data_IF_231616071521
#
_entry.id   IF_231616071521
#
_cell.length_a   1.000
_cell.length_b   1.000
_cell.length_c   1.000
_cell.angle_alpha   90.00
_cell.angle_beta   90.00
_cell.angle_gamma   90.00
#
_symmetry.space_group_name_H-M   'P 1'
#
loop_
_entity.id
_entity.type
_entity.pdbx_description
1 polymer ?
#
# COMPACT_ATOMS: atom_id res chain seq x y z
N UNK A 1 -14.36 14.51 5.86
CA UNK A 1 -12.74 15.65 5.86
C UNK A 1 -12.24 15.53 4.05
N UNK A 2 -11.79 14.23 3.67
CA UNK A 2 -11.55 14.12 2.40
C UNK A 2 -12.29 15.12 1.26
N UNK A 3 -13.79 14.83 1.36
CA UNK A 3 -14.44 15.48 0.19
C UNK A 3 -14.16 16.98 0.48
N UNK A 4 -14.88 17.70 1.76
CA UNK A 4 -14.99 18.95 1.60
C UNK A 4 -13.37 19.80 1.64
N UNK A 5 -12.77 19.01 2.32
CA UNK A 5 -11.03 19.90 2.33
C UNK A 5 -11.04 19.90 0.95
N UNK A 6 -11.10 18.67 -0.46
CA UNK A 6 -10.86 18.54 -1.65
C UNK A 6 -11.90 19.74 -2.31
N UNK A 7 -13.05 19.86 -2.15
CA UNK A 7 -14.27 20.74 -2.34
C UNK A 7 -13.60 22.08 -2.13
N UNK A 8 -13.34 22.25 -0.97
CA UNK A 8 -12.64 23.81 -0.75
C UNK A 8 -10.98 23.96 -1.17
N UNK A 9 -10.55 23.54 -1.63
CA UNK A 9 -9.36 23.60 -1.88
C UNK A 9 -9.54 24.14 -3.80
N UNK A 10 -10.59 23.38 -4.10
CA UNK A 10 -10.49 23.33 -5.64
C UNK A 10 -11.49 24.80 -5.61
N UNK A 11 -12.28 24.68 -5.03
CA UNK A 11 -13.75 25.70 -5.53
C UNK A 11 -13.81 26.34 -4.49
N UNK A 12 -12.86 27.43 -3.62
CA UNK A 12 -13.10 27.93 -2.42
C UNK A 12 -14.31 28.64 -2.08
N UNK A 13 -14.92 28.69 -3.16
CA UNK A 13 -16.34 30.20 -3.23
C UNK A 13 -17.62 28.77 -3.28
N UNK A 14 -17.57 27.70 -3.19
CA UNK A 14 -18.62 26.91 -3.04
C UNK A 14 -18.79 26.61 -1.49
N UNK A 15 -20.08 26.50 -1.73
CA UNK A 15 -20.66 26.07 -0.14
C UNK A 15 -20.99 25.02 -0.18
N UNK A 16 -20.44 24.00 0.89
CA UNK A 16 -20.32 22.70 1.34
C UNK A 16 -21.88 22.28 2.13
N UNK A 17 -22.52 21.91 1.83
CA UNK A 17 -23.95 21.06 2.50
C UNK A 17 -24.08 19.61 2.82
N UNK A 18 -23.60 19.28 4.16
CA UNK A 18 -23.28 17.81 4.43
C UNK A 18 -24.77 17.28 5.27
N UNK A 19 -25.93 17.05 4.67
CA UNK A 19 -27.24 17.03 5.28
C UNK A 19 -27.33 15.49 6.45
N UNK A 20 -26.47 14.83 6.27
CA UNK A 20 -26.17 13.77 6.86
C UNK A 20 -25.51 13.75 8.81
N UNK A 21 -24.05 14.45 8.18
CA UNK A 21 -23.46 15.14 9.14
C UNK A 21 -24.92 16.69 9.94
N UNK A 22 -25.32 17.64 9.31
CA UNK A 22 -25.25 18.72 9.73
C UNK A 22 -27.20 18.89 10.35
N UNK A 23 -27.78 17.64 9.64
CA UNK A 23 -28.98 17.57 10.02
C UNK A 23 -29.65 16.97 10.80
N UNK A 24 -28.03 16.07 11.62
CA UNK A 24 -27.93 14.32 12.63
C UNK A 24 -29.49 13.18 11.84
N UNK A 25 -29.08 13.16 9.85
CA UNK A 25 -30.02 12.46 9.54
C UNK A 25 -29.97 10.81 9.48
N UNK A 26 -31.47 10.16 9.72
CA UNK A 26 -30.47 8.49 10.15
C UNK A 26 -31.44 8.16 9.03
N UNK A 27 -30.66 6.64 8.86
CA UNK A 27 -31.46 5.46 7.87
C UNK A 27 -32.94 5.64 8.07
N UNK A 28 -33.37 6.04 9.69
CA UNK A 28 -34.52 5.93 9.97
C UNK A 28 -35.93 7.24 9.41
N UNK A 29 -34.73 8.16 9.58
CA UNK A 29 -35.55 9.30 9.24
C UNK A 29 -35.69 9.15 7.55
N UNK A 30 -34.40 8.73 6.71
CA UNK A 30 -34.14 8.93 5.55
C UNK A 30 -35.88 8.21 4.63
N UNK A 31 -35.96 6.68 5.43
CA UNK A 31 -36.64 5.68 5.07
C UNK A 31 -38.50 6.53 5.17
N UNK A 32 -38.57 6.87 6.86
CA UNK A 32 -39.55 7.50 6.78
C UNK A 32 -40.27 8.85 5.70
N UNK A 33 -39.21 9.89 5.67
CA UNK A 33 -39.14 10.95 4.44
C UNK A 33 -39.58 10.24 3.28
N UNK A 34 -38.77 9.03 2.75
CA UNK A 34 -39.28 8.96 1.71
C UNK A 34 -40.43 7.92 1.51
N UNK A 35 -41.24 7.35 2.43
CA UNK A 35 -42.41 6.75 2.39
C UNK A 35 -43.16 8.17 2.35
N UNK A 36 -43.36 9.09 3.31
CA UNK A 36 -44.16 9.74 3.39
C UNK A 36 -44.47 10.58 1.71
N UNK A 37 -43.15 11.22 1.64
CA UNK A 37 -43.25 11.68 0.15
C UNK A 37 -43.31 10.47 -1.13
N UNK A 38 -43.70 9.37 -0.91
CA UNK A 38 -44.15 8.29 -2.12
C UNK A 38 -42.67 7.85 -2.65
N UNK A 39 -41.53 8.40 -2.59
CA UNK A 39 -40.19 8.29 -3.22
C UNK A 39 -39.84 6.67 -3.40
N UNK A 40 -39.43 6.31 -4.93
CA UNK A 40 -39.39 4.78 -5.06
C UNK A 40 -37.93 4.48 -5.29
N UNK A 41 -37.96 4.49 -3.64
CA UNK A 41 -36.46 3.47 -2.96
C UNK A 41 -36.44 2.56 -2.35
N UNK A 42 -35.72 1.49 -2.68
CA UNK A 42 -35.73 -0.09 -2.13
C UNK A 42 -35.14 0.40 -0.80
N UNK A 43 -36.04 -0.18 0.07
CA UNK A 43 -35.50 -0.03 1.15
C UNK A 43 -35.04 -1.34 2.11
N UNK A 44 -34.18 -1.92 2.26
CA UNK A 44 -33.15 -2.93 2.05
C UNK A 44 -32.81 -2.78 4.02
N UNK A 45 -33.69 -4.28 4.48
CA UNK A 45 -33.35 -4.09 6.16
C UNK A 45 -32.65 -4.62 6.21
N UNK A 46 -31.95 -5.61 5.57
CA UNK A 46 -31.39 -6.56 5.55
C UNK A 46 -29.77 -7.05 5.30
N UNK A 47 -29.00 -5.46 5.18
CA UNK A 47 -27.64 -5.80 5.20
C UNK A 47 -26.86 -5.30 6.38
N UNK A 48 -26.30 -6.06 7.41
CA UNK A 48 -25.55 -5.58 8.42
C UNK A 48 -24.11 -4.95 8.11
N UNK A 49 -23.79 -4.88 6.78
CA UNK A 49 -22.63 -4.54 6.56
C UNK A 49 -22.64 -2.97 5.93
N UNK A 50 -21.44 -2.22 6.16
CA UNK A 50 -21.33 -0.87 5.63
C UNK A 50 -20.10 -1.14 4.56
N UNK A 51 -20.26 -1.48 3.31
CA UNK A 51 -19.67 -1.67 2.37
C UNK A 51 -19.00 -0.52 1.38
N UNK A 52 -17.79 -0.13 1.29
CA UNK A 52 -17.18 1.03 0.18
C UNK A 52 -16.58 -0.04 -1.02
N UNK A 53 -16.60 -0.04 -1.97
CA UNK A 53 -15.76 -0.86 -3.01
C UNK A 53 -15.72 -0.06 -3.89
N UNK A 54 -14.27 -0.33 -4.74
CA UNK A 54 -14.18 0.17 -6.19
C UNK A 54 -12.77 -1.05 -6.44
N UNK A 55 -12.83 -0.09 -7.63
CA UNK A 55 -11.64 -1.65 -8.34
C UNK A 55 -10.02 -1.45 -7.95
N UNK A 56 -10.00 -0.75 -6.80
CA UNK A 56 -8.76 -1.03 -5.77
C UNK A 56 -8.58 -1.92 -4.89
N UNK A 57 -10.05 -1.77 -4.19
CA UNK A 57 -10.05 -2.69 -2.73
C UNK A 57 -11.39 -2.54 -2.58
N UNK A 58 -12.27 -2.96 -1.52
CA UNK A 58 -13.35 -2.74 -0.80
C UNK A 58 -13.17 -2.93 0.86
N UNK A 59 -13.43 -1.99 1.48
CA UNK A 59 -13.62 -1.54 3.07
C UNK A 59 -14.94 -2.32 3.46
N UNK A 60 -15.33 -3.30 4.63
CA UNK A 60 -16.00 -3.58 5.06
C UNK A 60 -16.24 -3.14 6.67
N UNK A 61 -17.24 -2.54 7.05
CA UNK A 61 -17.60 -2.27 8.70
C UNK A 61 -18.93 -2.95 8.62
N UNK A 62 -19.43 -3.49 10.12
CA UNK A 62 -20.00 -3.84 10.64
C UNK A 62 -20.15 -4.27 12.07
N UNK A 63 -21.09 -3.65 12.60
CA UNK A 63 -21.41 -3.85 14.08
C UNK A 63 -20.73 -4.76 14.72
N UNK A 64 -21.00 -6.22 14.22
CA UNK A 64 -19.97 -7.44 15.38
C UNK A 64 -18.63 -7.47 15.20
N UNK A 65 -17.70 -6.38 14.05
CA UNK A 65 -16.04 -6.35 14.03
C UNK A 65 -15.91 -5.11 15.02
N UNK A 66 -16.83 -4.64 15.62
CA UNK A 66 -16.79 -3.64 16.49
C UNK A 66 -16.14 -3.41 17.56
N UNK A 67 -16.24 -5.29 18.04
CA UNK A 67 -15.47 -5.73 19.13
C UNK A 67 -14.01 -6.43 18.42
N UNK A 68 -12.99 -6.00 19.16
CA UNK A 68 -11.57 -6.44 18.31
C UNK A 68 -11.29 -7.93 18.55
N UNK A 69 -12.52 -8.77 19.78
CA UNK A 69 -11.65 -10.06 19.62
C UNK A 69 -12.77 -10.73 19.13
N UNK A 70 -13.62 -10.13 18.05
CA UNK A 70 -14.71 -11.18 17.02
C UNK A 70 -13.52 -10.94 16.14
N UNK A 71 -13.72 -12.51 15.50
CA UNK A 71 -12.56 -12.90 14.30
C UNK A 71 -13.69 -12.64 13.21
N UNK A 72 -13.05 -12.42 12.14
CA UNK A 72 -14.22 -11.71 10.78
C UNK A 72 -14.86 -13.34 10.40
N UNK A 73 -15.87 -13.11 10.28
CA UNK A 73 -16.99 -13.84 9.47
C UNK A 73 -15.98 -14.58 7.70
N UNK A 74 -16.58 -15.52 7.36
CA UNK A 74 -16.63 -15.53 6.18
C UNK A 74 -17.56 -15.13 5.26
N UNK A 75 -18.45 -14.61 5.73
CA UNK A 75 -19.73 -13.98 4.59
C UNK A 75 -19.07 -12.28 4.48
N UNK A 76 -18.18 -11.88 4.74
CA UNK A 76 -17.71 -10.32 4.96
C UNK A 76 -16.99 -10.50 3.77
N UNK A 77 -17.10 -11.73 3.05
CA UNK A 77 -15.23 -11.40 2.34
C UNK A 77 -15.96 -11.57 0.91
N UNK A 78 -16.04 -10.76 -0.35
CA UNK A 78 -16.30 -10.95 -1.66
C UNK A 78 -15.00 -10.84 -2.54
N UNK A 79 -14.45 -10.05 -2.68
CA UNK A 79 -13.27 -10.34 -3.70
C UNK A 79 -12.51 -11.30 -3.62
N UNK A 80 -12.41 -11.71 -2.39
CA UNK A 80 -11.21 -12.71 -2.06
C UNK A 80 -11.83 -14.11 -1.53
N UNK A 81 -11.44 -15.24 -2.07
CA UNK A 81 -11.50 -16.36 -1.98
C UNK A 81 -10.80 -16.50 -0.33
N UNK A 82 -11.08 -17.71 0.19
CA UNK A 82 -10.59 -17.90 1.12
C UNK A 82 -8.89 -18.78 0.87
N UNK A 83 -8.33 -18.10 2.25
CA UNK A 83 -6.89 -18.55 2.26
C UNK A 83 -6.36 -20.27 3.02
N UNK A 84 -7.98 -20.59 3.58
CA UNK A 84 -7.75 -21.62 4.41
C UNK A 84 -7.94 -22.98 3.28
N UNK A 85 -8.29 -22.84 2.06
CA UNK A 85 -8.23 -24.04 1.21
C UNK A 85 -7.99 -23.46 -0.29
N UNK A 86 -6.36 -23.08 -0.57
CA UNK A 86 -6.50 -22.52 -2.02
C UNK A 86 -6.01 -23.21 -2.88
N UNK A 87 -6.62 -22.64 -4.03
CA UNK A 87 -6.43 -23.60 -5.31
C UNK A 87 -4.94 -24.27 -5.27
N UNK A 88 -4.47 -24.60 -6.30
CA UNK A 88 -2.93 -24.24 -7.14
C UNK A 88 -2.01 -23.16 -7.21
N UNK A 89 -1.02 -23.40 -6.49
CA UNK A 89 -0.21 -22.02 -6.88
C UNK A 89 -0.33 -21.03 -7.66
N UNK A 90 -0.17 -20.11 -7.67
CA UNK A 90 -0.51 -19.32 -9.30
C UNK A 90 0.83 -18.24 -9.42
N UNK A 91 1.41 -18.87 -10.31
CA UNK A 91 3.00 -17.98 -10.78
C UNK A 91 2.73 -17.05 -11.63
N UNK A 92 2.83 -15.48 -11.14
CA UNK A 92 2.62 -14.32 -11.94
C UNK A 92 4.21 -13.36 -12.21
N UNK A 93 4.12 -12.95 -13.52
CA UNK A 93 5.20 -12.10 -13.63
C UNK A 93 4.95 -10.25 -13.95
N UNK A 94 4.79 -9.86 -13.15
CA UNK A 94 4.51 -8.29 -13.75
C UNK A 94 5.66 -7.43 -13.76
N UNK A 95 5.70 -6.79 -14.94
CA UNK A 95 6.33 -5.62 -16.14
C UNK A 95 5.72 -4.51 -15.72
N UNK A 96 6.72 -3.37 -15.37
CA UNK A 96 6.88 -2.32 -15.05
C UNK A 96 7.79 -1.53 -15.91
N UNK A 97 7.30 -0.17 -16.48
CA UNK A 97 7.65 0.89 -16.73
C UNK A 97 8.13 2.29 -15.82
N UNK A 98 8.55 2.66 -15.75
CA UNK A 98 8.96 3.82 -15.12
C UNK A 98 7.90 3.73 -14.32
N UNK A 99 8.04 2.37 -12.88
CA UNK A 99 6.88 2.24 -11.77
C UNK A 99 5.31 2.02 -12.13
N UNK A 100 5.03 2.07 -13.75
CA UNK A 100 4.03 2.15 -13.75
C UNK A 100 3.91 0.45 -14.37
N UNK A 101 2.76 -0.18 -13.71
CA UNK A 101 2.45 -1.66 -14.51
C UNK A 101 1.92 -1.51 -16.02
N UNK A 102 2.94 -2.52 -16.80
CA UNK A 102 2.78 -2.29 -18.46
C UNK A 102 2.02 -3.55 -18.58
N UNK A 103 2.77 -4.97 -18.30
CA UNK A 103 2.38 -6.28 -18.59
C UNK A 103 1.88 -7.00 -17.50
N UNK A 104 1.11 -8.37 -17.69
CA UNK A 104 1.25 -9.02 -16.53
C UNK A 104 1.71 -10.73 -17.84
N UNK A 105 2.42 -11.49 -17.60
CA UNK A 105 2.54 -12.34 -18.18
C UNK A 105 3.57 -12.56 -19.59
N UNK A 106 4.24 -10.70 -19.56
CA UNK A 106 4.23 -10.51 -21.10
C UNK A 106 3.21 -9.94 -22.09
N UNK A 107 2.02 -9.94 -21.14
CA UNK A 107 0.49 -9.76 -21.56
C UNK A 107 0.31 -8.68 -21.98
N UNK A 108 0.86 -7.19 -22.25
CA UNK A 108 0.53 -5.62 -22.20
C UNK A 108 -1.01 -5.14 -21.79
N UNK A 109 -0.83 -5.10 -20.33
CA UNK A 109 -1.85 -4.39 -20.10
C UNK A 109 -2.07 -2.40 -19.50
N UNK A 110 -3.19 -2.05 -19.68
CA UNK A 110 -3.17 -0.91 -18.93
C UNK A 110 -3.25 -0.94 -17.37
N UNK A 111 -2.74 -0.15 -16.82
CA UNK A 111 -3.36 0.35 -15.68
C UNK A 111 -4.29 -0.13 -14.15
N UNK A 112 -5.91 -0.38 -15.06
CA UNK A 112 -6.86 -0.57 -14.91
C UNK A 112 -6.84 -2.23 -15.22
N UNK A 113 -6.38 -2.58 -16.25
CA UNK A 113 -6.31 -4.19 -16.49
C UNK A 113 -5.53 -4.44 -15.93
N UNK A 114 -4.15 -4.20 -15.25
CA UNK A 114 -3.64 -4.50 -14.41
C UNK A 114 -4.13 -4.88 -13.02
N UNK A 115 -4.75 -3.92 -12.54
CA UNK A 115 -5.54 -4.04 -11.60
C UNK A 115 -6.75 -5.27 -11.37
N UNK A 116 -7.59 -4.91 -12.31
CA UNK A 116 -8.25 -6.15 -12.31
C UNK A 116 -7.88 -7.87 -12.64
N UNK A 117 -7.00 -7.38 -13.15
CA UNK A 117 -6.25 -9.34 -13.45
C UNK A 117 -5.58 -9.55 -12.15
N UNK A 118 -4.96 -8.44 -11.26
CA UNK A 118 -4.46 -9.70 -10.37
C UNK A 118 -5.50 -8.97 -9.37
N UNK A 119 -6.96 -8.69 -9.02
CA UNK A 119 -7.67 -8.91 -8.57
C UNK A 119 -8.28 -10.01 -8.47
N UNK A 120 -8.33 -10.96 -9.53
CA UNK A 120 -9.09 -12.02 -10.14
C UNK A 120 -7.55 -12.90 -9.67
N UNK A 121 -6.59 -12.81 -10.18
CA UNK A 121 -5.79 -13.97 -9.69
C UNK A 121 -5.54 -13.80 -8.52
N UNK A 122 -5.17 -12.76 -7.50
CA UNK A 122 -4.53 -13.04 -6.04
C UNK A 122 -5.53 -12.95 -5.32
N UNK A 123 -6.90 -12.51 -5.53
CA UNK A 123 -7.96 -12.52 -5.03
C UNK A 123 -8.49 -14.14 -5.19
N UNK A 124 -8.82 -15.06 -5.67
CA UNK A 124 -8.09 -16.51 -5.82
C UNK A 124 -7.65 -17.25 -5.24
N UNK A 125 -6.25 -16.90 -4.82
CA UNK A 125 -5.59 -17.40 -3.68
C UNK A 125 -5.67 -16.93 -2.45
N UNK A 126 -6.34 -15.88 -2.72
CA UNK A 126 -7.16 -14.99 -0.85
C UNK A 126 -6.02 -14.14 -0.64
N UNK A 127 -5.38 -13.70 -0.99
CA UNK A 127 -4.02 -12.42 -0.80
C UNK A 127 -4.85 -11.07 -0.89
N UNK A 128 -4.51 -10.62 -0.06
CA UNK A 128 -5.18 -8.99 0.65
C UNK A 128 -6.31 -8.70 1.54
N UNK A 129 -6.41 -9.78 2.30
CA UNK A 129 -6.98 -9.59 3.48
C UNK A 129 -6.55 -9.06 4.76
N UNK A 130 -6.48 -8.08 4.86
CA UNK A 130 -6.69 -7.04 5.65
C UNK A 130 -7.64 -6.76 7.00
N UNK A 131 -7.32 -6.81 8.11
CA UNK A 131 -7.82 -6.84 9.56
C UNK A 131 -6.94 -5.81 9.89
N UNK A 132 -7.33 -4.33 10.06
CA UNK A 132 -6.84 -3.20 11.30
C UNK A 132 -7.21 -2.63 12.20
N UNK A 133 -6.27 -2.63 12.96
CA UNK A 133 -7.35 -1.41 13.79
C UNK A 133 -6.48 0.22 13.62
N UNK A 134 -7.04 0.92 12.66
CA UNK A 134 -6.49 2.20 12.64
C UNK A 134 -6.96 3.65 13.15
N UNK A 135 -5.94 4.70 13.26
CA UNK A 135 -6.14 6.10 14.00
C UNK A 135 -6.88 6.76 12.76
N UNK A 136 -7.99 7.15 13.32
CA UNK A 136 -8.78 8.13 12.27
C UNK A 136 -8.21 9.42 12.48
N UNK A 137 -7.91 10.32 11.42
CA UNK A 137 -7.92 11.64 11.84
C UNK A 137 -9.04 12.30 12.98
N UNK A 138 -9.95 12.24 13.12
CA UNK A 138 -10.52 12.91 13.63
C UNK A 138 -10.49 12.40 15.46
N UNK A 139 -9.28 11.75 15.77
CA UNK A 139 -8.97 11.61 16.85
C UNK A 139 -9.12 9.74 17.76
N UNK A 140 -9.92 9.03 17.05
CA UNK A 140 -10.79 8.07 17.13
C UNK A 140 -9.89 6.57 16.78
N UNK A 141 -9.46 6.04 16.99
CA UNK A 141 -9.62 4.25 16.46
C UNK A 141 -10.78 3.66 16.22
N UNK A 142 -10.56 3.26 14.60
CA UNK A 142 -11.41 2.34 14.29
C UNK A 142 -11.08 0.77 13.91
N UNK A 143 -11.91 -0.03 13.95
CA UNK A 143 -11.39 -1.83 13.03
C UNK A 143 -11.91 -1.71 12.03
N UNK A 144 -11.01 -2.01 10.88
CA UNK A 144 -12.20 -1.90 9.59
C UNK A 144 -11.21 -3.23 9.11
N UNK A 145 -12.27 -4.05 7.84
CA UNK A 145 -11.72 -5.06 6.89
C UNK A 145 -11.42 -4.54 5.51
N UNK A 146 -10.30 -4.89 5.02
CA UNK A 146 -9.73 -4.58 3.57
C UNK A 146 -9.95 -5.85 2.75
N UNK A 147 -10.22 -5.99 1.68
CA UNK A 147 -9.70 -6.61 0.69
C UNK A 147 -9.38 -5.75 -0.60
N UNK A 148 -8.02 -5.96 -0.97
CA UNK A 148 -7.13 -5.63 -2.04
C UNK A 148 -5.92 -6.08 -2.65
N UNK A 149 -6.59 -7.51 -3.25
CA UNK A 149 -5.81 -8.61 -3.70
C UNK A 149 -4.98 -7.89 -4.86
N UNK A 150 -5.16 -6.95 -6.06
CA UNK A 150 -4.76 -6.51 -7.01
C UNK A 150 -3.82 -5.00 -6.19
N UNK A 151 -4.04 -4.55 -5.61
CA UNK A 151 -3.41 -3.16 -4.45
C UNK A 151 -1.96 -4.09 -3.83
N UNK A 152 -2.46 -4.86 -3.21
CA UNK A 152 -0.71 -5.41 -2.69
C UNK A 152 -0.34 -6.41 -3.34
N UNK A 153 -0.90 -7.21 -4.13
CA UNK A 153 0.35 -7.55 -5.55
C UNK A 153 0.90 -6.60 -5.78
N UNK A 154 0.27 -5.79 -7.06
CA UNK A 154 0.84 -4.38 -7.31
C UNK A 154 2.29 -3.95 -6.57
N UNK A 155 1.59 -3.33 -5.13
CA UNK A 155 3.02 -2.79 -4.52
C UNK A 155 3.33 -3.81 -3.97
N UNK A 156 3.74 -4.88 -3.61
CA UNK A 156 5.00 -5.87 -3.29
C UNK A 156 5.62 -6.09 -4.49
N UNK A 157 5.42 -6.23 -5.54
CA UNK A 157 6.01 -6.00 -7.03
C UNK A 157 6.96 -4.99 -6.74
N UNK A 158 6.19 -3.86 -6.83
CA UNK A 158 7.03 -2.59 -7.01
C UNK A 158 8.24 -2.41 -6.40
N UNK A 159 7.62 -2.91 -4.67
CA UNK A 159 8.21 -2.39 -3.85
C UNK A 159 10.26 -3.30 -4.25
N UNK A 160 9.81 -4.30 -4.51
CA UNK A 160 10.55 -5.44 -5.20
C UNK A 160 11.62 -5.02 -6.42
N UNK A 161 10.80 -4.19 -6.90
CA UNK A 161 11.83 -3.79 -8.16
C UNK A 161 12.65 -2.85 -7.59
N UNK A 162 12.21 -1.68 -7.11
CA UNK A 162 12.87 -0.74 -6.52
C UNK A 162 13.91 -1.40 -5.52
N UNK A 163 13.63 -2.20 -4.79
CA UNK A 163 15.23 -2.94 -4.00
C UNK A 163 16.57 -3.09 -5.10
N UNK A 164 15.86 -3.26 -6.51
CA UNK A 164 17.09 -3.63 -7.59
C UNK A 164 17.42 -2.32 -8.60
N UNK A 165 16.28 -1.00 -7.99
CA UNK A 165 16.66 0.12 -9.11
C UNK A 165 16.87 0.99 -8.92
N UNK A 166 16.94 1.23 -7.39
CA UNK A 166 16.93 2.35 -6.29
C UNK A 166 17.87 2.20 -5.46
N UNK A 167 19.19 3.54 -5.74
CA UNK A 167 20.24 3.40 -4.83
C UNK A 167 20.00 3.45 -3.48
N UNK A 168 20.86 2.50 -2.69
CA UNK A 168 20.27 2.34 -0.96
C UNK A 168 20.34 3.85 0.07
N UNK A 169 21.19 4.62 -0.49
CA UNK A 169 20.52 5.94 0.77
C UNK A 169 18.95 6.66 0.28
N UNK A 170 18.88 7.08 -1.35
CA UNK A 170 17.36 7.17 -1.53
C UNK A 170 16.24 6.31 -1.46
N UNK A 171 16.31 4.71 -1.57
CA UNK A 171 15.66 4.12 -0.82
C UNK A 171 15.11 3.95 0.78
N UNK A 172 16.21 4.46 1.32
CA UNK A 172 16.02 4.50 3.11
C UNK A 172 15.41 6.11 2.89
N UNK A 173 15.40 7.45 2.07
CA UNK A 173 15.12 8.90 2.00
C UNK A 173 13.39 8.46 1.73
N UNK A 174 13.06 7.50 0.81
CA UNK A 174 11.99 7.58 -0.28
C UNK A 174 11.11 6.44 0.75
N UNK A 175 11.25 5.71 1.94
CA UNK A 175 10.81 5.23 2.33
C UNK A 175 10.15 6.26 3.52
N UNK A 176 10.49 7.25 4.14
CA UNK A 176 9.91 8.23 4.96
C UNK A 176 8.99 9.04 3.86
N UNK A 177 9.31 9.77 2.73
CA UNK A 177 8.64 10.36 1.55
C UNK A 177 7.18 9.46 1.46
N UNK A 178 7.46 8.37 0.63
CA UNK A 178 6.46 7.08 1.05
C UNK A 178 5.67 7.18 2.40
N UNK A 179 6.10 7.28 3.34
CA UNK A 179 5.02 7.06 4.30
C UNK A 179 3.81 8.66 4.25
N UNK A 180 4.80 9.59 5.03
CA UNK A 180 4.61 10.81 4.49
C UNK A 180 3.19 10.97 3.92
N UNK A 181 3.51 10.87 2.28
CA UNK A 181 2.71 10.67 1.11
C UNK A 181 1.41 10.32 1.25
N UNK A 182 1.39 8.68 2.01
CA UNK A 182 0.08 8.11 2.27
C UNK A 182 -0.68 8.39 3.55
N UNK A 183 0.20 9.07 4.86
CA UNK A 183 -0.77 9.80 5.67
C UNK A 183 -1.06 11.15 4.86
N UNK A 184 -0.98 11.85 4.19
CA UNK A 184 -1.54 13.34 3.48
C UNK A 184 -2.63 12.69 2.81
N UNK A 185 -2.70 11.59 2.25
CA UNK A 185 -3.41 11.03 1.68
C UNK A 185 -5.08 10.43 2.01
N UNK A 186 -3.96 9.81 3.45
CA UNK A 186 -5.43 9.34 4.35
C UNK A 186 -6.07 10.83 5.03
N UNK A 187 -5.32 11.97 5.24
CA UNK A 187 -6.30 13.18 6.10
C UNK A 187 -6.62 13.79 5.07
N UNK A 188 -7.05 13.65 3.83
CA UNK A 188 -7.69 14.56 2.98
C UNK A 188 -7.31 15.23 2.53
N UNK A 189 -5.51 15.50 2.57
CA UNK A 189 -4.86 16.78 1.97
C UNK A 189 -4.12 16.00 0.71
N UNK A 190 -4.44 15.60 -0.67
CA UNK A 190 -4.23 15.47 -1.86
C UNK A 190 -3.78 16.54 -2.04
N UNK A 191 -5.21 17.53 -2.14
CA UNK A 191 -4.59 18.63 -3.32
C UNK A 191 -3.55 19.56 -2.56
N UNK A 192 -3.13 19.47 -1.18
CA UNK A 192 -1.62 19.88 -0.67
C UNK A 192 -0.96 20.58 -1.35
N UNK A 193 0.29 21.18 -0.94
CA UNK A 193 1.55 21.81 -1.88
C UNK A 193 2.34 20.64 -1.34
N UNK A 194 2.10 20.08 -0.28
CA UNK A 194 3.39 19.02 0.41
C UNK A 194 3.05 17.95 -0.28
N UNK A 195 1.97 17.48 -0.70
CA UNK A 195 1.44 16.45 -1.21
C UNK A 195 2.14 16.16 -2.79
N UNK A 196 1.80 17.52 -3.35
CA UNK A 196 2.64 17.85 -4.96
C UNK A 196 3.85 17.84 -4.99
N UNK A 197 4.44 18.25 -3.76
CA UNK A 197 6.12 17.92 -4.07
C UNK A 197 7.10 17.05 -3.56
N UNK A 198 5.82 16.00 -3.01
CA UNK A 198 6.47 14.48 -2.95
C UNK A 198 5.89 13.43 -3.98
N UNK A 199 4.91 14.05 -4.92
CA UNK A 199 5.03 13.69 -6.16
C UNK A 199 5.77 13.50 -6.97
N UNK A 200 6.36 14.97 -6.92
CA UNK A 200 7.57 15.14 -8.10
C UNK A 200 8.89 14.33 -7.67
N UNK A 201 8.89 14.06 -6.23
CA UNK A 201 10.14 13.30 -5.77
C UNK A 201 10.36 12.01 -6.03
N UNK A 202 8.73 11.57 -5.85
CA UNK A 202 8.46 9.94 -6.08
C UNK A 202 8.29 9.67 -7.78
N UNK A 203 7.98 10.68 -8.39
CA UNK A 203 8.09 11.03 -9.95
C UNK A 203 9.50 10.57 -10.16
N UNK A 204 10.78 11.35 -10.04
CA UNK A 204 12.28 11.62 -10.51
C UNK A 204 12.79 10.05 -9.86
N UNK A 205 12.32 9.86 -8.96
CA UNK A 205 12.96 8.19 -8.49
C UNK A 205 12.05 7.16 -9.17
N UNK A 206 10.91 7.03 -10.05
CA UNK A 206 10.65 6.27 -10.69
C UNK A 206 11.33 6.46 -12.19
N UNK A 207 12.12 7.00 -12.64
CA UNK A 207 12.76 6.81 -14.26
C UNK A 207 13.24 5.73 -14.47
N UNK A 208 13.97 4.76 -13.76
CA UNK A 208 15.06 3.50 -13.89
C UNK A 208 13.83 2.51 -13.34
N UNK A 209 12.86 2.65 -12.60
CA UNK A 209 11.69 1.97 -11.93
C UNK A 209 10.92 0.78 -12.93
N UNK A 210 12.18 0.40 -14.00
CA UNK A 210 11.46 -0.63 -15.16
C UNK A 210 12.53 -2.06 -15.06
N UNK A 211 11.20 -3.13 -15.09
CA UNK A 211 11.72 -4.57 -15.47
C UNK A 211 10.71 -5.33 -14.67
N UNK A 212 10.91 -6.60 -14.57
CA UNK A 212 9.78 -7.86 -14.03
C UNK A 212 10.37 -8.23 -12.93
N UNK A 213 9.04 -8.20 -12.09
CA UNK A 213 9.43 -8.79 -11.04
C UNK A 213 8.51 -10.17 -11.23
N UNK A 214 8.91 -11.60 -10.86
CA UNK A 214 8.00 -12.97 -10.17
C UNK A 214 7.53 -13.13 -8.82
N UNK A 215 6.42 -13.69 -9.35
CA UNK A 215 5.72 -13.65 -7.67
C UNK A 215 4.98 -15.29 -7.83
N UNK A 216 4.77 -15.66 -6.74
CA UNK A 216 3.78 -17.04 -6.37
C UNK A 216 2.80 -16.17 -5.09
N UNK A 217 1.61 -16.83 -5.74
CA UNK A 217 0.23 -16.29 -5.53
C UNK A 217 -0.39 -17.10 -4.69
N UNK A 218 -0.25 -17.56 -3.54
CA UNK A 218 -0.86 -18.85 -2.83
C UNK A 218 -1.05 -18.34 -1.32
N UNK A 219 -2.37 -19.42 -0.93
CA UNK A 219 -2.75 -19.10 0.25
C UNK A 219 -2.31 -17.84 1.09
N UNK A 220 -3.01 -17.19 0.88
CA UNK A 220 -3.23 -15.29 1.44
C UNK A 220 -1.74 -14.71 0.96
N UNK A 221 -0.96 -14.94 0.60
CA UNK A 221 0.23 -14.40 0.50
C UNK A 221 1.12 -14.44 -1.28
N UNK A 222 1.39 -12.98 -1.32
CA UNK A 222 2.48 -13.12 -2.83
C UNK A 222 4.12 -13.02 -2.36
N UNK A 223 4.58 -13.90 -2.61
CA UNK A 223 5.84 -14.27 -2.74
C UNK A 223 6.74 -14.20 -3.95
N UNK A 224 7.26 -13.24 -3.69
CA UNK A 224 8.41 -12.81 -4.89
C UNK A 224 10.02 -14.18 -5.31
N UNK A 225 9.78 -13.87 -6.08
CA UNK A 225 10.83 -15.73 -6.41
C UNK A 225 11.73 -14.94 -7.88
N UNK A 226 11.68 -13.84 -8.07
CA UNK A 226 12.67 -13.48 -9.36
C UNK A 226 12.49 -11.98 -9.75
N UNK A 227 13.50 -11.36 -10.20
CA UNK A 227 13.79 -10.14 -10.40
C UNK A 227 14.53 -10.16 -11.80
N UNK A 228 14.62 -8.91 -12.18
CA UNK A 228 14.98 -8.94 -13.39
C UNK A 228 15.17 -7.84 -14.07
N UNK A 229 15.81 -6.64 -14.32
CA UNK A 229 15.79 -5.11 -14.72
C UNK A 229 17.09 -5.14 -15.45
N UNK A 230 16.74 -4.07 -16.83
CA UNK A 230 18.09 -3.48 -17.52
C UNK A 230 18.76 -2.37 -16.78
N UNK A 231 18.22 -1.65 -15.82
CA UNK A 231 18.32 -1.14 -14.72
C UNK A 231 18.80 -1.14 -13.35
N UNK A 232 18.90 -2.34 -13.55
CA UNK A 232 19.54 -2.99 -12.39
C UNK A 232 21.13 -2.48 -12.07
N UNK A 233 20.50 -1.71 -10.42
CA UNK A 233 21.88 -1.67 -9.42
C UNK A 233 22.25 -2.96 -8.77
N UNK A 234 22.07 -4.25 -9.19
CA UNK A 234 22.77 -5.05 -8.41
C UNK A 234 23.42 -5.92 -9.70
N UNK A 235 25.32 -5.78 -9.07
CA UNK A 235 25.88 -6.23 -10.44
C UNK A 235 26.31 -7.36 -9.26
N UNK A 236 26.04 -8.89 -10.19
CA UNK A 236 26.95 -10.32 -10.23
C UNK A 236 28.22 -10.35 -9.68
N UNK A 237 29.17 -9.55 -10.89
CA UNK A 237 30.42 -9.99 -10.28
C UNK A 237 31.23 -9.10 -9.50
N UNK A 238 30.76 -8.05 -8.48
CA UNK A 238 30.76 -7.47 -7.54
C UNK A 238 30.18 -8.18 -6.41
N UNK A 239 28.97 -9.12 -6.29
CA UNK A 239 28.36 -9.59 -5.33
C UNK A 239 29.19 -10.97 -5.18
N UNK A 240 29.60 -11.82 -6.18
CA UNK A 240 29.72 -13.51 -5.82
C UNK A 240 31.36 -13.49 -5.07
N UNK A 241 31.14 -14.85 -4.90
CA UNK A 241 32.10 -15.29 -4.14
C UNK A 241 33.33 -16.49 -5.13
N UNK A 242 32.65 -16.60 -6.21
CA UNK A 242 32.94 -17.43 -7.24
C UNK A 242 34.21 -16.43 -8.01
N UNK A 243 34.65 -17.41 -9.11
CA UNK A 243 35.81 -17.02 -9.85
C UNK A 243 34.78 -15.74 -11.01
N UNK A 244 35.48 -14.66 -10.75
CA UNK A 244 34.64 -13.50 -11.50
C UNK A 244 34.46 -12.33 -10.52
N UNK A 245 34.65 -12.57 -8.99
CA UNK A 245 34.59 -11.48 -7.92
C UNK A 245 35.78 -10.03 -8.50
N UNK A 246 34.89 -8.67 -8.42
CA UNK A 246 35.68 -7.61 -8.86
C UNK A 246 35.53 -6.67 -7.99
N UNK A 247 35.28 -7.28 -6.60
CA UNK A 247 35.21 -6.47 -5.58
C UNK A 247 36.28 -6.43 -4.44
N UNK A 248 36.91 -5.09 -4.55
CA UNK A 248 38.33 -4.81 -4.33
C UNK A 248 37.71 -4.83 -2.44
N UNK A 249 38.16 -5.83 -1.92
CA UNK A 249 38.19 -6.14 -0.46
C UNK A 249 39.41 -5.52 0.40
N UNK A 250 39.73 -4.92 -0.41
CA UNK A 250 41.54 -4.63 0.30
C UNK A 250 40.78 -3.16 1.42
N UNK A 251 40.00 -2.18 0.13
CA UNK A 251 39.55 -0.93 0.22
C UNK A 251 38.76 -1.09 1.99
N UNK A 252 37.94 -2.22 2.00
CA UNK A 252 36.66 -2.44 3.35
C UNK A 252 38.04 -2.33 4.77
N UNK A 253 39.00 -2.60 5.09
CA UNK A 253 39.72 -2.06 6.26
C UNK A 253 39.16 -0.92 6.59
N UNK A 254 39.62 0.28 5.25
CA UNK A 254 39.64 1.73 5.43
C UNK A 254 38.74 2.11 6.05
N UNK A 255 37.28 1.76 5.03
CA UNK A 255 36.32 2.42 5.07
C UNK A 255 35.88 1.66 6.55
N UNK A 256 35.95 0.62 7.38
CA UNK A 256 35.89 0.25 8.54
C UNK A 256 35.77 0.73 9.44
N UNK A 257 37.09 1.80 9.27
CA UNK A 257 37.94 2.57 10.30
C UNK A 257 37.59 3.61 10.59
N UNK A 258 37.45 4.58 8.92
CA UNK A 258 36.71 5.85 9.27
C UNK A 258 35.00 5.83 9.66
N UNK A 259 34.35 4.54 8.76
CA UNK A 259 33.09 4.90 9.28
C UNK A 259 32.77 4.52 10.82
N UNK A 260 33.43 3.58 11.46
CA UNK A 260 33.15 3.55 13.10
C UNK A 260 34.19 4.54 13.85
N UNK A 261 34.52 5.48 13.33
CA UNK A 261 35.57 6.47 14.22
C UNK A 261 35.01 7.09 15.05
N UNK A 262 33.26 7.70 14.56
CA UNK A 262 32.45 8.31 15.46
C UNK A 262 31.58 7.65 16.72
N UNK A 263 31.78 6.36 16.67
CA UNK A 263 31.13 5.60 17.36
C UNK A 263 32.23 5.03 18.27
N UNK A 264 33.30 4.55 17.79
CA UNK A 264 34.21 4.22 18.84
C UNK A 264 35.18 5.37 19.51
N UNK A 265 34.81 6.96 19.25
CA UNK A 265 35.17 7.79 20.29
C UNK A 265 34.14 8.07 20.96
N UNK A 266 32.94 7.49 20.62
CA UNK A 266 31.91 7.55 22.04
C UNK A 266 32.21 6.72 22.99
N UNK A 267 32.02 6.14 22.40
CA UNK A 267 32.56 4.26 23.76
C UNK A 267 33.39 4.89 24.14
N UNK A 268 34.96 5.12 23.69
CA UNK A 268 35.89 5.45 24.57
C UNK A 268 35.62 6.42 25.25
N UNK A 269 34.75 7.51 25.30
CA UNK A 269 34.56 8.39 26.34
C UNK A 269 33.68 7.80 27.35
N UNK A 270 33.02 6.92 27.10
CA UNK A 270 31.77 5.94 28.16
C UNK A 270 32.70 5.40 28.98
N UNK A 271 33.23 4.75 28.39
CA UNK A 271 34.35 3.47 29.36
C UNK A 271 35.12 4.60 30.00
N UNK A 272 35.99 5.50 29.51
CA UNK A 272 36.69 6.26 30.17
C UNK A 272 36.24 7.20 31.49
N UNK A 273 34.52 7.68 31.34
CA UNK A 273 34.05 8.27 32.61
C UNK A 273 33.72 6.82 33.63
N UNK A 274 33.21 6.03 32.83
CA UNK A 274 32.39 4.73 34.17
C UNK A 274 33.53 3.95 34.73
N UNK A 275 34.39 4.05 34.15
CA UNK A 275 36.00 3.94 34.90
C UNK A 275 36.01 4.59 36.10
N UNK A 276 35.73 5.65 36.62
CA UNK A 276 36.14 6.82 36.97
C UNK A 276 34.63 6.94 38.59
#
# INVERSE_FOLDING_TARGET
VRFEVGIQTLGPDLKCIAPVRDLALTRDKAIAFAEEKGLPIETTKKNPYSIDQNVWGRAVETGYLEDIWNAPTKDIYDYTATPEFPPAPDEVTISFEAGVPVAIDGVRVTPLQAIKELNRRAGAQGVGRIDVVEDRLVGIKSREIYEAPGAMALITAHKHLEDITIEREQARFKATVSQRWAELVYDGQWFSPLKRSLDAFIEDTQKYVSGDIRMVLHGGQAIVNGRRSETSLYDFDLATYDTGDTFDQSMARGFIELWGMSAKVASGRDIRVAGK
#
